data_IF_850164124446
#
_entry.id   IF_850164124446
#
_cell.length_a   1.000
_cell.length_b   1.000
_cell.length_c   1.000
_cell.angle_alpha   90.00
_cell.angle_beta   90.00
_cell.angle_gamma   90.00
#
_symmetry.space_group_name_H-M   'P 1'
#
loop_
_entity.id
_entity.type
_entity.pdbx_description
1 polymer ?
#
# COMPACT_ATOMS: atom_id res chain seq x y z
N UNK A 1 11.61 -14.84 -4.79
CA UNK A 1 11.10 -14.01 -3.30
C UNK A 1 9.76 -14.34 -3.26
N UNK A 2 9.19 -14.68 -1.49
CA UNK A 2 8.29 -15.12 -1.39
C UNK A 2 7.86 -13.43 -1.11
N UNK A 3 6.62 -13.43 -1.69
CA UNK A 3 5.48 -11.82 -1.89
C UNK A 3 4.61 -12.02 -0.60
N UNK A 4 5.18 -11.03 0.68
CA UNK A 4 3.90 -10.79 1.66
C UNK A 4 3.24 -9.09 1.73
N UNK A 5 1.93 -9.40 1.82
CA UNK A 5 1.01 -8.65 1.80
C UNK A 5 0.72 -7.92 2.99
N UNK A 6 0.63 -8.44 3.65
CA UNK A 6 0.28 -8.28 5.51
C UNK A 6 1.14 -8.50 6.40
N UNK A 7 1.65 -7.58 7.26
CA UNK A 7 2.34 -8.09 8.40
C UNK A 7 1.87 -7.25 9.83
N UNK A 8 2.22 -8.39 11.10
CA UNK A 8 1.57 -7.51 12.15
C UNK A 8 3.34 -7.00 12.73
N UNK A 9 2.98 -5.87 13.49
CA UNK A 9 4.84 -5.29 13.84
C UNK A 9 4.00 -4.65 15.01
N UNK A 10 5.31 -4.58 16.26
CA UNK A 10 5.02 -3.82 17.25
C UNK A 10 6.14 -2.85 17.21
N UNK A 11 5.67 -1.43 17.35
CA UNK A 11 6.50 -0.34 17.30
C UNK A 11 6.85 0.28 18.79
N UNK A 12 7.92 0.79 19.50
CA UNK A 12 7.84 1.08 20.28
C UNK A 12 8.73 2.70 20.04
N UNK A 13 8.62 3.62 20.57
CA UNK A 13 9.61 4.55 20.63
C UNK A 13 10.33 4.89 21.85
N UNK A 14 11.77 5.82 21.89
CA UNK A 14 12.36 5.93 22.88
C UNK A 14 11.46 6.57 24.30
N UNK A 15 12.10 6.58 25.10
CA UNK A 15 11.51 7.18 25.89
C UNK A 15 12.74 8.54 26.14
N UNK A 16 12.16 9.62 26.77
CA UNK A 16 13.15 10.99 27.12
C UNK A 16 13.82 10.25 27.90
N UNK A 17 14.92 11.20 27.77
CA UNK A 17 16.06 10.78 29.05
C UNK A 17 16.25 11.91 30.24
N UNK A 18 16.56 11.32 31.68
CA UNK A 18 15.68 12.27 32.79
C UNK A 18 17.19 13.57 32.77
N UNK A 19 16.24 14.37 33.31
CA UNK A 19 17.18 15.57 34.00
C UNK A 19 18.24 15.35 34.76
N UNK A 20 19.11 16.30 35.07
CA UNK A 20 20.13 15.49 36.25
C UNK A 20 19.90 16.98 37.19
N UNK A 21 20.43 16.90 38.39
CA UNK A 21 20.13 17.35 39.28
C UNK A 21 21.71 17.38 40.33
N UNK A 22 22.99 18.33 39.01
CA UNK A 22 24.06 18.56 39.13
C UNK A 22 24.55 19.76 39.77
N UNK A 23 25.16 19.95 40.74
CA UNK A 23 25.66 21.14 41.10
C UNK A 23 27.58 21.39 41.02
N UNK A 24 27.19 22.88 40.57
CA UNK A 24 28.85 23.45 40.06
C UNK A 24 29.62 23.18 41.20
N UNK A 25 30.93 23.20 40.97
CA UNK A 25 31.92 22.49 41.99
C UNK A 25 33.22 22.89 41.18
N UNK A 26 34.19 23.61 41.73
CA UNK A 26 35.20 24.14 41.39
C UNK A 26 36.05 24.45 42.40
N UNK A 27 37.85 24.46 42.16
CA UNK A 27 38.62 24.95 42.58
C UNK A 27 37.97 26.40 43.15
N UNK A 28 37.81 26.96 44.52
CA UNK A 28 37.24 28.37 45.03
C UNK A 28 36.23 28.76 44.96
N UNK A 29 35.11 27.72 44.57
CA UNK A 29 33.53 27.87 44.16
C UNK A 29 32.99 26.60 44.96
N UNK A 30 33.20 26.49 46.42
CA UNK A 30 32.57 25.02 47.24
C UNK A 30 30.80 24.89 46.96
N UNK A 31 30.29 25.85 46.50
CA UNK A 31 29.35 26.40 46.92
C UNK A 31 28.26 26.50 45.71
N UNK A 32 28.42 26.32 44.76
CA UNK A 32 28.63 26.71 43.37
C UNK A 32 26.41 26.35 42.90
N UNK A 33 25.62 27.14 42.12
CA UNK A 33 24.68 26.82 41.94
C UNK A 33 24.09 25.58 41.19
N UNK A 34 22.98 25.34 40.98
CA UNK A 34 22.34 23.81 39.92
C UNK A 34 23.13 24.56 38.60
N UNK A 35 23.87 23.11 38.10
CA UNK A 35 24.00 23.45 36.70
C UNK A 35 23.83 21.87 36.07
N UNK A 36 22.56 21.31 36.30
CA UNK A 36 22.09 20.14 35.38
C UNK A 36 21.62 20.03 34.26
N UNK A 37 22.19 20.00 33.69
CA UNK A 37 21.08 19.84 32.21
C UNK A 37 19.77 19.04 31.83
N UNK A 38 19.45 19.21 30.78
CA UNK A 38 18.25 18.37 30.52
C UNK A 38 18.30 17.40 29.91
N UNK A 39 17.47 16.11 29.98
CA UNK A 39 17.24 14.82 29.29
C UNK A 39 17.00 15.13 27.87
N UNK A 40 17.65 14.02 26.91
CA UNK A 40 17.32 14.31 25.78
C UNK A 40 16.01 13.64 25.44
N UNK A 41 15.26 14.21 24.06
CA UNK A 41 14.46 13.38 23.67
C UNK A 41 14.62 12.17 23.34
N UNK A 42 13.63 11.21 23.35
CA UNK A 42 13.41 10.25 22.74
C UNK A 42 13.25 9.93 21.38
N UNK A 43 13.50 8.71 20.36
CA UNK A 43 13.25 8.65 19.04
C UNK A 43 12.16 8.27 18.98
N UNK A 44 11.55 9.12 17.63
CA UNK A 44 9.86 8.29 16.96
C UNK A 44 10.33 7.34 16.31
N UNK A 45 9.40 6.56 15.74
CA UNK A 45 9.29 5.42 14.95
C UNK A 45 8.07 6.08 13.58
N UNK A 46 8.97 6.46 12.58
CA UNK A 46 8.15 7.32 11.65
C UNK A 46 8.28 6.54 10.57
N UNK A 47 7.29 5.91 9.46
CA UNK A 47 7.11 5.40 8.12
C UNK A 47 7.14 5.81 7.26
N UNK A 48 7.91 5.92 6.09
CA UNK A 48 8.23 6.39 4.87
C UNK A 48 7.49 5.48 4.02
N UNK A 49 6.60 5.53 3.02
CA UNK A 49 6.60 5.03 1.37
C UNK A 49 7.84 5.20 0.59
N UNK A 50 7.74 4.26 0.32
CA UNK A 50 8.73 4.06 -1.02
C UNK A 50 8.37 3.67 -2.17
N UNK A 51 8.83 3.61 -3.66
CA UNK A 51 8.77 3.35 -5.05
C UNK A 51 9.69 1.87 -5.02
N UNK A 52 10.40 1.45 -4.47
CA UNK A 52 11.43 0.74 -4.43
C UNK A 52 11.00 -0.25 -4.38
N UNK A 53 10.33 -0.36 -3.01
CA UNK A 53 9.69 -1.39 -2.81
C UNK A 53 8.28 -1.99 -3.05
N UNK A 54 8.39 -2.97 -3.31
CA UNK A 54 6.80 -3.92 -3.79
C UNK A 54 6.59 -5.08 -2.74
N UNK A 55 7.22 -5.06 -1.47
CA UNK A 55 6.68 -6.11 -0.55
C UNK A 55 6.80 -6.02 0.48
N UNK A 56 5.91 -6.62 1.75
CA UNK A 56 6.53 -6.69 3.10
C UNK A 56 7.16 -7.60 3.70
N UNK A 57 7.96 -8.21 2.89
CA UNK A 57 8.73 -9.43 3.15
C UNK A 57 9.18 -9.61 4.47
N UNK A 58 10.12 -7.84 4.31
CA UNK A 58 11.18 -8.26 5.27
C UNK A 58 10.33 -8.13 6.93
N UNK A 59 8.83 -7.35 7.04
CA UNK A 59 8.28 -7.21 8.30
C UNK A 59 7.90 -8.52 8.42
N UNK A 60 8.37 -9.51 7.93
CA UNK A 60 7.94 -11.26 8.47
C UNK A 60 8.53 -11.18 9.25
N UNK A 61 10.24 -11.34 9.24
CA UNK A 61 11.73 -11.79 9.84
C UNK A 61 11.21 -10.93 10.70
N UNK A 62 11.58 -9.86 10.93
CA UNK A 62 11.49 -8.66 11.59
C UNK A 62 10.49 -8.18 12.47
N UNK A 63 9.64 -8.36 13.57
CA UNK A 63 8.43 -7.36 13.94
C UNK A 63 8.53 -6.61 15.25
N UNK A 64 9.48 -6.49 15.36
CA UNK A 64 9.79 -5.48 16.68
C UNK A 64 10.71 -4.25 15.79
N UNK A 65 10.15 -3.47 16.19
CA UNK A 65 10.84 -2.06 15.74
C UNK A 65 10.52 -1.10 17.02
N UNK A 66 12.18 -0.59 17.40
CA UNK A 66 12.35 0.27 18.92
C UNK A 66 13.18 1.44 18.11
N UNK A 67 13.16 2.63 18.73
CA UNK A 67 13.54 4.08 18.26
C UNK A 67 14.25 3.97 19.12
N UNK A 68 15.48 4.92 19.61
CA UNK A 68 16.53 4.98 20.85
C UNK A 68 16.15 6.36 22.15
N UNK A 69 16.28 5.48 23.07
CA UNK A 69 15.83 6.08 24.16
C UNK A 69 17.33 7.45 24.11
N UNK A 70 16.34 8.78 24.58
CA UNK A 70 17.14 9.98 24.81
C UNK A 70 18.05 9.82 25.86
N UNK A 71 19.54 10.39 26.04
CA UNK A 71 20.74 10.57 26.91
C UNK A 71 20.13 11.22 28.07
N UNK A 72 20.39 10.72 29.08
CA UNK A 72 20.04 12.09 30.48
C UNK A 72 21.15 12.89 30.45
N UNK A 73 20.08 13.88 30.78
CA UNK A 73 21.18 14.93 31.51
C UNK A 73 22.36 14.93 32.17
N UNK A 74 23.38 16.11 31.96
CA UNK A 74 24.24 15.66 32.88
C UNK A 74 24.79 16.77 33.81
N UNK A 75 25.98 17.07 34.57
CA UNK A 75 26.97 18.11 35.44
C UNK A 75 27.15 19.16 34.32
N UNK A 76 27.48 20.57 34.28
CA UNK A 76 27.66 21.59 33.83
C UNK A 76 27.03 21.77 32.39
N UNK A 77 25.74 21.99 32.58
CA UNK A 77 24.59 22.22 31.91
C UNK A 77 24.63 21.03 30.06
N UNK A 78 25.27 20.30 30.90
CA UNK A 78 25.29 19.36 29.20
C UNK A 78 23.95 18.30 29.59
N UNK A 79 22.98 19.27 28.42
CA UNK A 79 21.98 18.18 27.78
C UNK A 79 22.13 16.61 27.23
N UNK A 80 20.98 15.89 27.31
CA UNK A 80 21.60 14.53 27.05
C UNK A 80 21.21 14.53 25.47
N UNK A 81 21.77 13.37 24.73
CA UNK A 81 21.55 13.50 23.69
C UNK A 81 19.99 12.64 22.95
N UNK A 82 19.47 13.16 22.30
CA UNK A 82 18.12 13.29 21.95
C UNK A 82 18.70 11.53 21.06
N UNK A 83 17.67 10.71 21.25
CA UNK A 83 17.31 9.76 20.40
C UNK A 83 17.06 9.49 19.63
N UNK A 84 18.00 8.77 18.34
CA UNK A 84 17.61 8.69 16.62
C UNK A 84 16.21 7.88 16.75
N UNK A 85 15.62 8.64 15.45
CA UNK A 85 14.13 8.04 15.38
C UNK A 85 14.16 6.88 14.24
N UNK A 86 13.23 5.93 14.50
CA UNK A 86 13.58 4.63 13.63
C UNK A 86 12.47 5.10 12.52
N UNK A 87 13.23 4.39 11.55
CA UNK A 87 12.85 4.53 9.98
C UNK A 87 11.95 3.40 9.24
N UNK A 88 11.02 3.20 9.01
CA UNK A 88 10.39 2.20 8.51
C UNK A 88 10.18 2.62 6.87
N UNK A 89 10.58 1.49 6.23
CA UNK A 89 10.45 2.29 4.66
C UNK A 89 9.33 0.91 4.10
N UNK A 90 8.58 1.28 3.64
CA UNK A 90 7.26 0.23 3.04
C UNK A 90 7.03 0.95 1.71
N UNK A 91 6.81 -0.50 1.06
CA UNK A 91 5.93 -0.12 -0.36
C UNK A 91 4.61 1.36 -0.78
N UNK A 92 4.75 1.96 -1.24
CA UNK A 92 3.82 2.99 -1.97
C UNK A 92 2.22 1.82 -2.06
N UNK A 93 1.36 2.26 -1.18
CA UNK A 93 -0.36 1.62 -1.18
C UNK A 93 -0.02 0.91 0.00
N UNK A 94 0.48 1.40 0.72
CA UNK A 94 0.73 0.30 2.24
C UNK A 94 -0.31 1.12 3.49
N UNK A 95 -1.31 0.46 3.42
CA UNK A 95 -2.71 0.93 4.78
C UNK A 95 -1.64 0.44 5.96
N UNK A 96 -1.97 1.54 6.95
CA UNK A 96 -1.81 1.16 8.36
C UNK A 96 -2.82 0.92 9.39
N UNK A 97 -3.33 -0.28 9.51
CA UNK A 97 -4.45 -0.72 10.71
C UNK A 97 -3.71 -0.06 12.13
N UNK A 98 -4.81 -0.43 12.87
CA UNK A 98 -4.48 -0.56 14.59
C UNK A 98 -4.59 -1.97 14.71
N UNK A 99 -4.28 -2.49 15.64
CA UNK A 99 -4.36 -4.19 16.13
C UNK A 99 -5.47 -4.31 16.34
N UNK A 100 -7.05 -3.74 15.74
CA UNK A 100 -8.31 -4.01 15.88
C UNK A 100 -8.32 -4.76 13.94
N UNK A 101 -7.56 -4.27 12.97
CA UNK A 101 -7.65 -4.27 11.95
C UNK A 101 -8.73 -3.65 11.16
N UNK A 102 -9.27 -2.81 12.00
CA UNK A 102 -10.73 -1.87 11.27
C UNK A 102 -10.07 -0.37 11.08
N UNK A 103 -9.49 -0.01 12.20
CA UNK A 103 -8.76 1.54 12.58
C UNK A 103 -7.99 1.78 11.72
N UNK A 104 -8.08 2.58 10.32
CA UNK A 104 -7.53 2.83 9.80
C UNK A 104 -6.02 4.02 10.25
N UNK A 105 -5.40 4.10 10.56
CA UNK A 105 -4.19 4.75 10.84
C UNK A 105 -3.56 5.67 9.67
N UNK A 106 -3.16 4.98 9.16
CA UNK A 106 -2.56 5.75 7.51
C UNK A 106 -2.83 5.42 6.34
N UNK A 107 -2.90 5.67 5.75
CA UNK A 107 -2.81 5.60 3.95
C UNK A 107 -2.05 6.06 3.32
N UNK A 108 -0.83 5.19 2.72
CA UNK A 108 0.37 5.66 2.34
C UNK A 108 0.30 5.48 0.90
N UNK A 109 -0.02 6.22 -0.12
CA UNK A 109 0.06 6.49 -1.18
C UNK A 109 0.70 7.19 -1.92
N UNK A 110 1.49 8.00 -1.65
CA UNK A 110 2.74 8.61 -2.50
C UNK A 110 3.94 8.10 -2.05
N UNK A 111 4.83 8.21 -2.89
CA UNK A 111 6.24 8.24 -2.59
C UNK A 111 6.93 9.11 -1.94
N UNK A 112 7.66 8.59 -0.99
CA UNK A 112 7.97 10.06 0.00
C UNK A 112 7.27 10.06 1.48
N UNK A 113 5.48 9.29 1.11
CA UNK A 113 4.63 10.22 2.28
C UNK A 113 5.31 9.46 3.21
N UNK A 114 5.60 10.25 4.35
CA UNK A 114 5.55 9.99 5.83
C UNK A 114 4.79 9.57 7.00
N UNK A 115 4.49 9.27 7.68
CA UNK A 115 3.71 8.45 8.92
C UNK A 115 4.26 8.72 10.67
N UNK A 116 4.18 9.35 11.48
CA UNK A 116 4.59 8.93 13.03
C UNK A 116 3.92 8.21 13.47
N UNK A 117 4.05 6.77 13.31
CA UNK A 117 3.42 5.90 14.41
C UNK A 117 3.54 6.41 15.68
N UNK A 118 4.77 6.37 16.39
CA UNK A 118 5.40 6.70 18.00
C UNK A 118 5.93 7.81 17.97
N UNK A 119 5.00 8.46 18.83
CA UNK A 119 5.88 9.68 18.95
C UNK A 119 7.41 9.75 20.62
N UNK A 120 8.23 9.78 20.31
CA UNK A 120 9.26 9.82 21.15
C UNK A 120 9.11 10.95 22.40
N UNK A 121 9.05 10.39 23.72
CA UNK A 121 9.00 10.58 25.01
C UNK A 121 9.92 12.10 25.03
N UNK A 122 9.69 12.87 25.72
CA UNK A 122 9.97 14.78 25.90
C UNK A 122 10.86 14.04 27.19
N UNK A 123 12.08 14.70 26.82
CA UNK A 123 13.48 15.16 27.88
C UNK A 123 13.02 15.71 29.42
N UNK A 124 12.88 14.79 30.15
CA UNK A 124 13.23 15.27 31.57
C UNK A 124 13.96 17.07 32.01
N UNK A 125 13.63 17.78 32.38
CA UNK A 125 13.95 19.30 32.65
C UNK A 125 15.12 18.79 33.99
N UNK A 126 16.83 19.64 34.06
CA UNK A 126 17.59 19.49 34.98
C UNK A 126 17.15 20.52 36.13
N UNK A 127 17.69 20.53 37.19
CA UNK A 127 17.75 21.01 38.65
C UNK A 127 18.02 23.06 38.30
N UNK A 128 18.50 23.45 37.01
CA UNK A 128 18.92 24.71 36.44
C UNK A 128 17.15 25.35 36.69
N UNK A 129 15.91 24.59 36.13
CA UNK A 129 15.34 24.79 35.73
C UNK A 129 13.81 25.27 36.90
N UNK A 130 14.63 24.89 38.12
CA UNK A 130 13.86 24.63 38.95
C UNK A 130 14.54 25.86 40.03
N UNK A 131 15.51 26.62 39.36
CA UNK A 131 15.68 27.83 40.61
C UNK A 131 14.89 29.08 40.96
N UNK A 132 14.50 29.82 41.99
CA UNK A 132 13.61 30.40 41.82
C UNK A 132 14.45 31.06 43.16
N UNK A 133 14.21 32.44 43.29
CA UNK A 133 14.77 33.43 44.23
C UNK A 133 14.81 32.84 46.12
N UNK A 134 13.72 32.05 45.81
CA UNK A 134 13.64 31.17 47.60
C UNK A 134 14.00 30.14 47.36
N UNK A 135 14.22 28.99 46.41
CA UNK A 135 15.03 27.75 46.26
C UNK A 135 16.09 28.19 45.39
N UNK A 136 17.50 28.26 45.76
CA UNK A 136 18.43 28.49 44.79
C UNK A 136 19.33 27.68 44.79
N UNK A 137 19.10 26.60 45.40
CA UNK A 137 19.74 25.16 44.98
C UNK A 137 18.71 24.14 44.91
N UNK A 138 17.70 23.93 44.13
CA UNK A 138 16.63 22.84 43.56
C UNK A 138 17.65 21.54 43.33
N UNK A 139 17.29 20.31 44.03
CA UNK A 139 17.33 19.17 43.82
C UNK A 139 16.46 18.29 43.13
N UNK A 140 15.81 19.16 42.75
CA UNK A 140 14.64 18.45 41.74
C UNK A 140 14.81 18.51 40.22
N UNK A 141 14.91 17.44 40.11
CA UNK A 141 14.80 17.25 38.20
C UNK A 141 13.83 16.30 38.00
N UNK A 142 13.48 16.31 36.50
CA UNK A 142 12.48 15.22 35.93
C UNK A 142 12.93 14.30 35.65
N UNK A 143 12.22 12.86 35.52
CA UNK A 143 12.88 11.80 34.74
C UNK A 143 12.52 11.35 33.49
N UNK A 144 12.24 12.92 32.47
CA UNK A 144 11.89 12.37 30.87
C UNK A 144 10.27 11.41 31.37
N UNK A 145 9.77 11.87 30.16
CA UNK A 145 8.47 11.07 30.04
C UNK A 145 8.43 9.69 29.09
N UNK A 146 7.71 8.91 29.35
CA UNK A 146 7.74 7.24 28.48
C UNK A 146 7.38 7.59 27.09
N UNK A 147 7.59 6.59 26.16
CA UNK A 147 7.40 6.82 25.00
C UNK A 147 6.21 5.73 24.72
N UNK A 148 5.42 6.28 23.07
CA UNK A 148 4.62 5.35 23.04
C UNK A 148 5.10 3.89 22.36
N UNK A 149 3.47 3.32 22.56
CA UNK A 149 4.04 1.56 22.56
C UNK A 149 2.71 0.92 21.46
N UNK A 150 2.74 0.39 20.29
CA UNK A 150 1.37 0.01 20.22
C UNK A 150 1.62 -1.41 18.95
N UNK A 151 0.67 -2.23 18.83
CA UNK A 151 0.73 -2.88 17.66
C UNK A 151 -0.04 -2.64 16.43
N UNK A 152 0.59 -2.47 15.42
CA UNK A 152 0.17 -2.26 14.13
C UNK A 152 -0.04 -3.67 12.86
N UNK A 153 -1.02 -3.21 12.16
CA UNK A 153 -0.83 -4.33 11.08
C UNK A 153 -0.34 -3.40 9.37
N UNK A 154 0.45 -3.95 9.05
CA UNK A 154 0.84 -2.94 7.65
C UNK A 154 -0.04 -4.10 6.48
N UNK A 155 -0.81 -3.37 5.98
CA UNK A 155 -1.68 -3.98 4.88
C UNK A 155 -1.01 -3.59 3.77
N UNK A 156 -0.69 -4.34 2.59
CA UNK A 156 -0.58 -3.49 1.57
C UNK A 156 -1.63 -3.67 0.68
N UNK A 157 -2.35 -3.13 0.01
CA UNK A 157 -2.79 -2.89 -1.03
C UNK A 157 -2.04 -3.19 -2.12
N UNK A 158 -2.37 -3.80 -2.77
CA UNK A 158 -2.06 -4.46 -4.09
C UNK A 158 -2.65 -3.57 -5.47
N UNK A 159 -2.01 -2.22 -5.61
CA UNK A 159 -2.65 -1.42 -6.66
C UNK A 159 -2.41 -2.21 -7.96
N UNK A 160 -3.41 -3.17 -8.87
CA UNK A 160 -3.19 -3.25 -9.78
C UNK A 160 -4.34 -2.16 -10.13
N UNK A 161 -3.56 -0.90 -11.13
CA UNK A 161 -4.68 -0.37 -11.88
C UNK A 161 -5.50 -0.70 -12.38
N UNK A 162 -5.06 -1.68 -13.68
CA UNK A 162 -6.65 -2.82 -14.06
C UNK A 162 -6.41 -4.07 -13.92
N UNK A 163 -7.60 -5.03 -14.20
CA UNK A 163 -7.40 -6.40 -13.99
C UNK A 163 -7.78 -6.75 -15.25
N UNK A 164 -6.89 -7.73 -15.93
CA UNK A 164 -7.73 -8.77 -16.59
C UNK A 164 -8.75 -9.91 -15.97
N UNK A 165 -9.79 -10.22 -16.71
CA UNK A 165 -10.94 -11.00 -16.54
C UNK A 165 -11.29 -11.31 -17.63
N UNK A 166 -12.08 -12.68 -17.06
CA UNK A 166 -12.30 -13.49 -18.82
C UNK A 166 -12.22 -15.34 -18.08
N UNK A 167 -12.46 -15.55 -18.89
CA UNK A 167 -12.52 -17.91 -18.77
C UNK A 167 -11.11 -18.09 -19.10
N UNK A 168 -11.36 -19.38 -18.06
CA UNK A 168 -10.11 -20.03 -18.56
C UNK A 168 -9.47 -19.67 -20.04
N UNK A 169 -8.28 -20.04 -20.60
CA UNK A 169 -8.14 -19.91 -21.97
C UNK A 169 -8.44 -18.74 -22.77
N UNK A 170 -9.00 -17.63 -22.50
CA UNK A 170 -9.44 -16.63 -23.17
C UNK A 170 -8.03 -15.69 -23.31
N UNK A 171 -6.74 -16.00 -23.13
CA UNK A 171 -5.75 -15.32 -23.62
C UNK A 171 -5.10 -14.65 -22.14
N UNK A 172 -5.70 -14.16 -20.83
CA UNK A 172 -5.26 -13.40 -20.00
C UNK A 172 -3.76 -13.38 -20.31
N UNK A 173 -3.20 -14.79 -20.36
CA UNK A 173 -1.66 -14.46 -19.76
C UNK A 173 -0.55 -14.55 -21.13
N UNK A 174 -1.72 -14.18 -21.91
CA UNK A 174 -0.61 -13.80 -23.66
C UNK A 174 -0.82 -12.30 -23.65
N UNK A 175 -2.03 -11.63 -23.23
CA UNK A 175 -2.31 -10.41 -23.45
C UNK A 175 -1.34 -9.88 -22.46
N UNK A 176 -1.20 -10.31 -21.30
CA UNK A 176 0.07 -9.63 -20.51
C UNK A 176 1.61 -9.70 -21.04
N UNK A 177 1.92 -11.03 -21.31
CA UNK A 177 2.47 -11.17 -21.59
C UNK A 177 3.24 -9.90 -22.88
N UNK A 178 2.10 -9.63 -23.85
CA UNK A 178 1.89 -8.76 -24.97
C UNK A 178 2.12 -7.26 -24.68
N UNK A 179 1.34 -7.42 -23.65
CA UNK A 179 2.06 -6.06 -22.97
C UNK A 179 2.93 -5.21 -22.48
N UNK A 180 3.44 -6.20 -21.67
CA UNK A 180 5.00 -5.65 -20.48
C UNK A 180 6.06 -6.00 -21.47
N UNK A 181 6.74 -4.56 -21.44
CA UNK A 181 8.66 -4.41 -21.89
C UNK A 181 8.79 -5.31 -21.19
N UNK A 182 8.56 -5.58 -19.66
CA UNK A 182 9.58 -6.25 -18.97
C UNK A 182 8.45 -8.00 -18.89
N UNK A 183 9.67 -8.80 -18.72
CA UNK A 183 8.93 -10.54 -17.86
C UNK A 183 7.70 -9.67 -16.52
N UNK A 184 6.64 -10.39 -17.30
CA UNK A 184 5.95 -10.40 -16.12
C UNK A 184 6.42 -11.13 -14.58
N UNK A 185 6.08 -9.73 -13.54
CA UNK A 185 6.91 -10.71 -12.13
C UNK A 185 5.54 -11.65 -11.98
N UNK A 186 5.70 -13.23 -11.75
CA UNK A 186 5.50 -14.02 -10.63
C UNK A 186 5.30 -13.49 -9.44
N UNK A 187 3.98 -13.06 -8.63
CA UNK A 187 3.98 -12.64 -7.09
C UNK A 187 3.65 -14.07 -6.76
N UNK A 188 4.02 -14.57 -5.48
CA UNK A 188 3.96 -15.82 -4.93
C UNK A 188 2.80 -15.21 -3.63
N UNK A 189 1.86 -15.35 -3.76
CA UNK A 189 1.07 -15.10 -2.53
C UNK A 189 0.74 -16.74 -1.82
N UNK A 190 0.91 -16.48 -0.43
CA UNK A 190 1.26 -17.75 0.40
C UNK A 190 -0.18 -18.23 0.44
N UNK A 191 -1.14 -17.53 -0.45
CA UNK A 191 -2.61 -17.91 0.63
C UNK A 191 -3.32 -19.04 -1.10
N UNK A 192 -2.36 -18.45 -2.43
CA UNK A 192 -3.33 -18.57 -3.75
C UNK A 192 -2.57 -19.91 -4.00
N UNK A 193 -3.23 -20.90 -4.36
CA UNK A 193 -3.11 -21.94 -5.06
C UNK A 193 -2.73 -21.40 -6.78
N UNK A 194 -3.19 -20.20 -7.33
CA UNK A 194 -2.26 -19.74 -8.34
C UNK A 194 -1.80 -18.24 -8.28
N UNK A 195 -0.68 -18.01 -8.98
CA UNK A 195 0.25 -17.05 -8.64
C UNK A 195 -0.54 -15.95 -9.71
N UNK A 196 -1.07 -14.69 -8.79
CA UNK A 196 -1.45 -13.69 -10.17
C UNK A 196 -0.24 -13.58 -10.61
N UNK A 197 0.02 -12.79 -11.82
CA UNK A 197 1.10 -12.38 -12.66
C UNK A 197 0.72 -11.09 -12.65
N UNK A 198 1.63 -10.08 -12.45
CA UNK A 198 1.68 -8.34 -12.53
C UNK A 198 2.58 -8.13 -13.53
N UNK A 199 2.10 -7.34 -14.56
CA UNK A 199 2.69 -6.50 -15.81
C UNK A 199 3.14 -4.83 -14.94
N UNK A 200 3.59 -4.34 -15.26
CA UNK A 200 3.96 -2.81 -15.37
C UNK A 200 4.33 -2.21 -17.39
N UNK A 201 3.10 -1.88 -16.83
CA UNK A 201 2.64 -0.95 -18.47
C UNK A 201 3.13 0.58 -18.52
N UNK A 202 4.13 0.66 -19.24
CA UNK A 202 4.84 2.45 -19.72
C UNK A 202 4.07 2.90 -20.70
N UNK A 203 3.21 3.89 -20.56
CA UNK A 203 2.36 4.91 -21.37
C UNK A 203 3.27 6.39 -21.44
N UNK A 204 3.71 6.83 -22.23
CA UNK A 204 4.22 8.10 -21.86
C UNK A 204 4.64 8.75 -20.96
N UNK A 205 5.51 7.74 -20.42
CA UNK A 205 6.35 7.83 -19.44
C UNK A 205 5.70 7.79 -17.97
N UNK A 206 4.61 7.66 -17.89
CA UNK A 206 4.01 7.03 -16.68
C UNK A 206 3.52 5.49 -17.02
N UNK A 207 3.53 4.97 -15.64
CA UNK A 207 2.92 3.96 -15.71
C UNK A 207 1.94 3.26 -14.75
N UNK A 208 1.26 2.30 -14.92
CA UNK A 208 0.26 1.67 -14.36
C UNK A 208 0.21 -0.32 -14.04
N UNK A 209 -0.33 -0.92 -13.59
CA UNK A 209 -0.27 -1.94 -13.42
C UNK A 209 -1.25 -2.67 -13.81
N UNK A 210 -0.94 -3.90 -14.55
CA UNK A 210 -1.76 -4.28 -14.96
C UNK A 210 -1.79 -6.14 -14.46
N UNK A 211 -2.98 -6.73 -13.87
CA UNK A 211 -3.05 -7.89 -13.05
C UNK A 211 -3.77 -8.98 -13.70
N UNK A 212 -2.81 -9.85 -13.59
CA UNK A 212 -3.87 -11.50 -14.68
C UNK A 212 -4.40 -11.82 -13.42
N UNK A 213 -5.57 -12.19 -13.16
CA UNK A 213 -6.51 -12.47 -12.68
C UNK A 213 -6.90 -14.26 -12.73
N UNK A 214 -6.03 -14.65 -12.29
CA UNK A 214 -6.26 -16.31 -12.48
C UNK A 214 -7.85 -16.92 -11.72
N UNK A 215 -8.61 -17.57 -11.62
CA UNK A 215 -9.38 -18.25 -11.12
C UNK A 215 -10.83 -17.31 -11.02
N UNK A 216 -11.59 -16.92 -12.10
CA UNK A 216 -13.20 -16.60 -12.22
C UNK A 216 -13.48 -18.24 -13.22
N UNK A 217 -13.40 -18.97 -12.36
CA UNK A 217 -13.81 -20.49 -13.02
C UNK A 217 -15.51 -20.46 -12.77
N UNK A 218 -16.95 -21.00 -13.00
CA UNK A 218 -17.91 -21.42 -12.85
C UNK A 218 -17.66 -22.12 -11.66
N UNK A 219 -18.60 -21.33 -10.54
CA UNK A 219 -18.68 -22.23 -9.10
C UNK A 219 -17.62 -21.94 -8.26
N UNK A 220 -16.66 -20.21 -7.95
CA UNK A 220 -16.03 -20.32 -7.40
C UNK A 220 -16.72 -19.72 -6.23
N UNK A 221 -17.59 -19.19 -6.55
CA UNK A 221 -18.68 -18.54 -5.06
C UNK A 221 -19.38 -19.45 -4.13
N UNK A 222 -19.27 -21.17 -4.60
CA UNK A 222 -20.31 -21.76 -4.49
C UNK A 222 -19.28 -22.98 -3.27
N UNK A 223 -17.62 -22.60 -3.56
CA UNK A 223 -17.32 -23.31 -2.46
C UNK A 223 -15.95 -22.64 -2.07
N UNK A 224 -15.50 -23.20 -0.85
CA UNK A 224 -14.79 -23.08 -0.01
C UNK A 224 -13.74 -21.95 0.02
N UNK A 225 -13.76 -20.55 0.65
CA UNK A 225 -12.86 -19.64 1.09
C UNK A 225 -11.78 -19.26 0.10
N UNK A 226 -11.71 -19.92 -1.00
CA UNK A 226 -10.80 -19.24 -2.37
C UNK A 226 -11.23 -18.39 -2.79
N UNK A 227 -12.44 -18.05 -3.36
CA UNK A 227 -12.98 -16.92 -4.35
C UNK A 227 -13.12 -15.93 -3.08
N UNK A 228 -13.21 -15.67 -1.99
CA UNK A 228 -13.22 -14.08 -1.39
C UNK A 228 -12.22 -13.75 -1.18
N UNK A 229 -10.99 -14.76 -0.81
CA UNK A 229 -9.71 -13.56 -0.62
C UNK A 229 -8.84 -13.10 -2.23
N UNK A 230 -9.36 -14.04 -2.97
CA UNK A 230 -8.67 -13.74 -4.51
C UNK A 230 -9.58 -12.71 -5.21
N UNK A 231 -11.04 -12.56 -4.91
CA UNK A 231 -11.94 -11.41 -5.41
C UNK A 231 -11.55 -10.31 -4.75
N UNK A 232 -11.01 -10.12 -3.60
CA UNK A 232 -10.43 -8.91 -2.89
C UNK A 232 -9.20 -8.37 -3.75
N UNK A 233 -8.54 -8.81 -4.59
CA UNK A 233 -7.51 -8.18 -5.34
C UNK A 233 -8.01 -7.64 -6.76
N UNK A 234 -9.57 -7.93 -7.26
CA UNK A 234 -10.09 -7.36 -7.98
C UNK A 234 -10.71 -6.23 -7.42
N UNK A 235 -11.53 -5.92 -6.24
CA UNK A 235 -12.07 -5.14 -5.86
C UNK A 235 -10.85 -3.70 -5.57
N UNK A 236 -9.57 -4.04 -5.99
CA UNK A 236 -8.80 -3.11 -5.58
C UNK A 236 -8.17 -2.60 -7.14
N UNK A 237 -8.58 -3.58 -8.34
CA UNK A 237 -8.52 -2.68 -9.62
C UNK A 237 -9.37 -1.53 -10.02
N UNK A 238 -8.84 -0.55 -10.54
CA UNK A 238 -9.29 0.88 -11.04
C UNK A 238 -10.40 0.58 -12.35
N UNK A 239 -10.25 -0.86 -13.18
CA UNK A 239 -10.40 -0.91 -14.09
C UNK A 239 -10.41 -2.32 -13.96
N UNK A 240 -11.33 -2.53 -15.19
CA UNK A 240 -11.52 -4.46 -15.84
C UNK A 240 -10.95 -4.52 -17.34
N UNK A 241 -10.88 -5.54 -18.12
CA UNK A 241 -10.10 -5.82 -19.28
C UNK A 241 -10.68 -6.82 -19.30
N UNK A 242 -12.29 -7.25 -20.40
CA UNK A 242 -12.92 -8.78 -19.99
C UNK A 242 -12.57 -8.43 -21.62
N UNK A 243 -11.46 -9.52 -21.08
CA UNK A 243 -11.43 -10.55 -22.87
C UNK A 243 -12.32 -12.04 -22.76
N UNK A 244 -12.67 -11.98 -23.93
CA UNK A 244 -13.41 -13.02 -24.36
C UNK A 244 -12.59 -13.61 -25.59
N UNK A 245 -12.67 -14.90 -25.36
CA UNK A 245 -12.25 -16.11 -26.36
C UNK A 245 -13.46 -16.11 -27.84
N UNK A 246 -12.71 -15.18 -28.81
CA UNK A 246 -13.16 -15.36 -30.21
C UNK A 246 -13.47 -16.65 -30.96
N UNK A 247 -12.64 -17.66 -30.23
CA UNK A 247 -12.69 -18.62 -31.05
C UNK A 247 -14.22 -20.10 -30.48
N UNK A 248 -14.51 -19.31 -29.07
CA UNK A 248 -16.10 -19.80 -28.45
C UNK A 248 -16.96 -19.88 -29.26
N UNK A 249 -17.92 -20.89 -29.32
CA UNK A 249 -19.25 -20.87 -30.24
C UNK A 249 -20.42 -20.24 -29.47
N UNK A 250 -20.33 -20.06 -27.78
CA UNK A 250 -21.31 -19.18 -27.08
C UNK A 250 -20.28 -17.82 -26.35
N UNK A 251 -19.95 -16.80 -27.35
CA UNK A 251 -19.05 -15.75 -26.82
C UNK A 251 -19.96 -14.92 -25.68
N UNK A 252 -21.14 -14.82 -26.20
CA UNK A 252 -21.94 -14.13 -25.14
C UNK A 252 -22.81 -15.16 -24.19
N UNK A 253 -22.67 -15.99 -24.00
CA UNK A 253 -22.41 -16.77 -22.82
C UNK A 253 -21.41 -16.64 -21.49
N UNK A 254 -20.15 -17.05 -22.37
CA UNK A 254 -19.00 -16.51 -21.72
C UNK A 254 -19.01 -15.04 -21.01
N UNK A 255 -19.23 -14.48 -22.11
CA UNK A 255 -19.60 -12.82 -21.51
C UNK A 255 -20.38 -12.60 -20.16
N UNK A 256 -21.26 -13.18 -20.40
CA UNK A 256 -22.42 -13.18 -19.13
C UNK A 256 -22.08 -14.40 -17.84
N UNK A 257 -21.38 -15.17 -18.06
CA UNK A 257 -21.13 -15.89 -16.75
C UNK A 257 -19.80 -15.19 -15.99
N UNK A 258 -18.98 -14.56 -16.63
CA UNK A 258 -18.02 -13.80 -15.63
C UNK A 258 -18.73 -12.30 -15.52
N UNK A 259 -19.79 -11.96 -15.94
CA UNK A 259 -20.46 -10.94 -15.22
C UNK A 259 -21.36 -10.86 -13.58
N UNK A 260 -21.90 -12.57 -14.11
CA UNK A 260 -22.68 -12.99 -12.83
C UNK A 260 -21.85 -13.19 -11.66
N UNK A 261 -20.72 -13.57 -12.12
CA UNK A 261 -19.60 -14.10 -11.36
C UNK A 261 -18.78 -12.46 -10.45
N UNK A 262 -18.77 -11.84 -11.15
CA UNK A 262 -18.63 -10.50 -10.33
C UNK A 262 -19.93 -9.71 -10.18
N UNK A 263 -20.94 -10.34 -10.48
CA UNK A 263 -22.10 -9.67 -9.73
C UNK A 263 -22.33 -10.38 -8.20
N UNK A 264 -22.37 -11.28 -8.15
CA UNK A 264 -22.40 -12.54 -6.95
C UNK A 264 -21.16 -12.21 -5.65
N UNK A 265 -20.07 -11.80 -6.60
CA UNK A 265 -18.98 -11.29 -5.66
C UNK A 265 -19.64 -10.29 -4.80
N UNK A 266 -20.08 -9.01 -5.51
CA UNK A 266 -20.57 -7.78 -4.95
C UNK A 266 -19.72 -6.75 -4.88
N UNK A 267 -19.17 -5.93 -3.85
CA UNK A 267 -18.05 -5.30 -3.16
C UNK A 267 -17.93 -4.10 -4.52
N UNK A 268 -19.04 -3.92 -5.49
CA UNK A 268 -18.93 -2.33 -6.12
C UNK A 268 -18.39 -2.81 -7.82
N UNK A 269 -17.60 -4.50 -8.15
CA UNK A 269 -17.30 -4.57 -8.90
C UNK A 269 -17.67 -4.50 -10.33
N UNK A 270 -19.28 -4.48 -10.34
CA UNK A 270 -20.20 -4.56 -11.56
C UNK A 270 -20.02 -3.02 -12.32
N UNK A 271 -19.77 -2.40 -10.75
CA UNK A 271 -20.08 -0.35 -11.70
C UNK A 271 -18.32 0.12 -12.12
N UNK A 272 -17.30 -0.80 -11.86
CA UNK A 272 -16.12 -0.56 -12.23
C UNK A 272 -16.39 -0.15 -14.13
N UNK A 273 -15.23 0.62 -14.34
CA UNK A 273 -15.01 0.61 -15.94
C UNK A 273 -14.49 -0.04 -16.32
N UNK A 274 -15.72 -0.65 -17.75
CA UNK A 274 -15.37 -2.17 -18.26
C UNK A 274 -14.74 -1.91 -19.61
N UNK A 275 -13.62 -2.82 -20.02
CA UNK A 275 -13.33 -2.83 -21.38
C UNK A 275 -13.10 -3.78 -21.85
N UNK A 276 -14.12 -3.88 -22.70
CA UNK A 276 -14.77 -5.21 -23.75
C UNK A 276 -14.13 -5.77 -24.72
N UNK A 277 -13.28 -6.89 -24.67
CA UNK A 277 -12.18 -7.20 -25.86
C UNK A 277 -12.45 -8.77 -26.30
N UNK A 278 -13.07 -8.33 -27.79
CA UNK A 278 -12.87 -9.77 -28.30
C UNK A 278 -11.11 -10.58 -28.69
N UNK A 279 -11.15 -11.52 -28.73
CA UNK A 279 -9.63 -12.25 -28.42
C UNK A 279 -9.91 -12.99 -29.37
N UNK A 280 -8.63 -13.45 -30.02
CA UNK A 280 -8.05 -14.15 -31.01
C UNK A 280 -8.29 -13.99 -32.06
N UNK A 281 -8.75 -12.89 -32.43
CA UNK A 281 -9.23 -12.54 -33.94
C UNK A 281 -8.47 -12.89 -35.19
N UNK A 282 -7.24 -13.27 -35.19
CA UNK A 282 -6.45 -13.56 -35.90
C UNK A 282 -7.05 -15.41 -36.51
N UNK A 283 -7.81 -15.69 -35.59
CA UNK A 283 -8.00 -17.16 -35.81
C UNK A 283 -9.61 -17.27 -36.36
N UNK A 284 -10.37 -16.14 -36.87
CA UNK A 284 -11.39 -16.00 -37.08
C UNK A 284 -11.26 -15.13 -38.76
N UNK A 285 -12.42 -15.55 -39.61
CA UNK A 285 -12.85 -15.41 -40.39
C UNK A 285 -13.36 -14.08 -40.68
N UNK A 286 -13.83 -13.15 -41.94
CA UNK A 286 -14.02 -11.84 -41.51
C UNK A 286 -15.45 -11.48 -41.15
N UNK A 287 -16.04 -12.78 -41.90
CA UNK A 287 -17.76 -12.88 -41.17
C UNK A 287 -17.82 -13.34 -40.36
N UNK A 288 -17.11 -14.31 -39.73
CA UNK A 288 -17.32 -14.42 -38.11
C UNK A 288 -16.79 -13.68 -37.38
N UNK A 289 -16.18 -12.78 -37.43
CA UNK A 289 -15.52 -12.22 -36.92
C UNK A 289 -16.62 -10.59 -36.84
N UNK A 290 -16.84 -9.98 -38.06
CA UNK A 290 -18.36 -9.30 -37.59
C UNK A 290 -19.63 -9.61 -36.76
N UNK A 291 -19.71 -11.02 -37.56
CA UNK A 291 -20.92 -11.64 -36.22
C UNK A 291 -20.71 -11.72 -35.19
N UNK A 292 -19.96 -12.11 -34.33
CA UNK A 292 -19.66 -12.28 -33.17
C UNK A 292 -19.19 -10.83 -32.23
N UNK A 293 -18.48 -9.90 -32.99
CA UNK A 293 -18.34 -8.20 -32.53
C UNK A 293 -19.71 -8.10 -32.28
N UNK A 294 -20.87 -8.10 -33.49
CA UNK A 294 -22.40 -7.43 -33.35
C UNK A 294 -22.55 -8.17 -32.13
N UNK A 295 -22.94 -9.02 -31.89
CA UNK A 295 -23.31 -10.39 -31.20
C UNK A 295 -23.13 -9.68 -29.53
N UNK A 296 -21.79 -9.85 -29.05
CA UNK A 296 -20.99 -8.95 -28.26
C UNK A 296 -21.32 -7.82 -27.58
N UNK A 297 -21.30 -6.81 -28.87
CA UNK A 297 -21.52 -5.45 -28.70
C UNK A 297 -23.18 -5.60 -28.12
N UNK A 298 -24.19 -6.29 -28.74
CA UNK A 298 -25.55 -5.96 -28.31
C UNK A 298 -25.61 -6.69 -26.64
N UNK A 299 -25.17 -7.90 -26.64
CA UNK A 299 -25.02 -8.06 -25.20
C UNK A 299 -24.37 -7.06 -23.98
N UNK A 300 -22.78 -6.50 -24.29
CA UNK A 300 -22.17 -5.70 -23.29
C UNK A 300 -22.75 -4.63 -23.53
N UNK A 301 -23.39 -3.80 -24.68
CA UNK A 301 -23.98 -2.57 -24.59
C UNK A 301 -22.86 -1.81 -25.02
N UNK A 302 -21.71 -1.64 -25.49
CA UNK A 302 -20.81 -1.16 -26.46
C UNK A 302 -19.60 -2.04 -27.28
N UNK A 303 -19.05 -1.24 -28.21
CA UNK A 303 -18.33 -1.98 -28.89
C UNK A 303 -17.24 -2.82 -28.84
N UNK A 304 -17.15 -3.87 -28.51
CA UNK A 304 -16.06 -4.74 -28.27
C UNK A 304 -14.70 -4.38 -28.84
N UNK A 305 -13.62 -3.74 -28.34
CA UNK A 305 -11.97 -4.03 -28.89
C UNK A 305 -11.95 -5.33 -29.62
N UNK A 306 -11.25 -5.32 -30.86
CA UNK A 306 -11.25 -6.50 -31.48
C UNK A 306 -9.21 -6.85 -31.66
N UNK A 307 -9.13 -7.27 -30.87
CA UNK A 307 -7.61 -7.89 -30.63
C UNK A 307 -7.52 -9.21 -30.56
N UNK A 308 -5.92 -9.01 -30.71
CA UNK A 308 -4.72 -10.47 -31.00
C UNK A 308 -3.53 -10.56 -30.10
N UNK A 309 -4.20 -11.09 -28.85
CA UNK A 309 -2.73 -11.22 -27.86
C UNK A 309 -1.88 -11.84 -28.19
N UNK A 310 -2.22 -13.02 -29.07
CA UNK A 310 -0.57 -13.71 -29.67
C UNK A 310 -0.41 -12.79 -30.83
N UNK A 311 -0.56 -12.28 -31.53
CA UNK A 311 0.08 -11.66 -32.73
C UNK A 311 0.28 -10.20 -32.02
N UNK A 312 -0.33 -9.69 -30.94
CA UNK A 312 -0.18 -8.26 -30.46
C UNK A 312 -1.09 -7.01 -31.52
N UNK A 313 -1.40 -7.78 -31.92
CA UNK A 313 -3.12 -6.67 -32.66
C UNK A 313 -3.80 -6.28 -31.97
N UNK A 314 -3.87 -4.75 -31.80
CA UNK A 314 -4.66 -3.74 -31.33
C UNK A 314 -4.76 -3.76 -29.82
N UNK A 315 -3.34 -4.67 -29.38
CA UNK A 315 -3.50 -4.81 -27.62
C UNK A 315 -2.77 -2.69 -27.51
N UNK A 316 -2.27 -2.49 -28.20
CA UNK A 316 -1.41 -1.02 -27.36
C UNK A 316 -2.78 -0.27 -27.71
N UNK A 317 -3.69 -0.14 -28.58
CA UNK A 317 -5.10 0.55 -28.26
C UNK A 317 -5.84 0.64 -27.30
N UNK A 318 -5.84 -0.83 -26.30
CA UNK A 318 -6.62 -1.33 -25.43
C UNK A 318 -5.99 -0.89 -24.12
N UNK A 319 -4.74 -1.00 -23.80
CA UNK A 319 -4.14 -0.19 -23.32
C UNK A 319 -4.26 1.18 -22.99
N UNK A 320 -3.89 2.43 -24.16
CA UNK A 320 -4.40 3.48 -24.09
C UNK A 320 -5.38 3.89 -23.14
N UNK A 321 -6.62 2.97 -23.66
CA UNK A 321 -7.61 3.16 -23.42
C UNK A 321 -8.01 2.86 -21.74
N UNK A 322 -7.32 1.76 -21.36
CA UNK A 322 -7.22 1.41 -19.68
C UNK A 322 -6.55 2.67 -18.67
N UNK A 323 -5.56 2.92 -19.29
CA UNK A 323 -4.60 4.49 -18.89
C UNK A 323 -5.21 5.53 -18.72
N UNK A 324 -6.32 5.42 -19.56
CA UNK A 324 -7.33 7.17 -19.51
C UNK A 324 -7.97 6.63 -18.73
N UNK A 325 -8.19 5.64 -18.32
CA UNK A 325 -9.66 5.15 -17.24
C UNK A 325 -8.77 5.39 -15.49
N UNK A 326 -7.35 4.96 -15.98
CA UNK A 326 -6.93 4.50 -14.94
C UNK A 326 -6.83 6.47 -14.04
N UNK A 327 -6.06 6.93 -15.15
CA UNK A 327 -6.18 8.45 -14.60
C UNK A 327 -7.17 8.82 -14.33
N UNK A 328 -8.57 8.98 -15.03
CA UNK A 328 -9.53 9.38 -14.65
C UNK A 328 -10.15 9.14 -13.05
N UNK A 329 -9.67 8.06 -13.29
CA UNK A 329 -9.88 7.32 -11.30
C UNK A 329 -9.01 8.11 -10.53
N UNK A 330 -7.58 8.07 -10.93
CA UNK A 330 -6.93 8.58 -10.05
C UNK A 330 -7.35 10.13 -9.66
N UNK A 331 -7.62 11.12 -10.71
CA UNK A 331 -7.70 12.30 -10.36
C UNK A 331 -8.82 12.63 -9.47
N UNK A 332 -9.79 11.80 -9.67
CA UNK A 332 -11.34 11.85 -8.73
C UNK A 332 -11.08 11.33 -7.51
N UNK A 333 -10.48 10.36 -7.00
CA UNK A 333 -9.64 10.08 -6.19
C UNK A 333 -8.94 11.15 -5.09
N UNK A 334 -8.16 11.68 -6.11
CA UNK A 334 -7.47 13.30 -5.23
C UNK A 334 -8.12 13.88 -4.86
N UNK A 335 -9.82 13.95 -6.38
CA UNK A 335 -10.11 15.46 -5.96
C UNK A 335 -11.36 14.95 -4.30
N UNK A 336 -11.73 13.98 -4.35
CA UNK A 336 -12.53 13.58 -3.13
C UNK A 336 -11.09 13.59 -2.16
N UNK A 337 -9.95 13.25 -2.14
CA UNK A 337 -9.42 13.59 -0.95
C UNK A 337 -9.10 15.09 -0.36
N UNK A 338 -8.96 15.82 -1.50
CA UNK A 338 -8.68 17.64 -0.85
C UNK A 338 -10.39 18.04 -0.40
N UNK A 339 -11.32 17.47 -1.03
CA UNK A 339 -12.47 18.03 -0.12
C UNK A 339 -13.08 17.90 1.80
N UNK A 340 -12.21 16.14 1.75
CA UNK A 340 -12.41 15.84 3.20
C UNK A 340 -11.75 16.37 3.76
N UNK A 341 -10.32 17.40 3.32
CA UNK A 341 -9.12 17.73 4.31
C UNK A 341 -9.19 19.62 4.40
N UNK A 342 -10.11 19.77 3.54
CA UNK A 342 -11.17 21.10 3.40
C UNK A 342 -12.19 21.08 4.27
N UNK A 343 -12.63 20.02 5.07
CA UNK A 343 -14.00 20.24 5.82
C UNK A 343 -13.42 19.32 7.66
N UNK A 344 -12.66 18.84 7.54
CA UNK A 344 -12.01 18.75 8.49
C UNK A 344 -11.25 20.02 9.17
#
# INVERSE_FOLDING_TARGET
>A
MRFLDSAKIYVQSGHGGAGSASFRREKFIPEGGPNGGDGGRGGSVIVVATADLNTLIDYRYSQHFRAERGGHGMGADRHGKAGKDRILKVPVGTRILAEDKETVIADLVEDGQTVTLCKGGDGGRGNTHFKTSTNRAPRRFEPGWPGEERWVWLELKLLADAGLVGLPNAGKSSFLAASSRARPKIADYPFTTMEPKLGTIVIDHEAFVLADIPGLIEGASEGAGLGDRFLGHVERCGVLIHLVDGTESRIVQAYKTIRKELELYGHGLVDKPEIVCLNKVDALTREQLRRKAKSLAEACGQEPMLISAATGENVRPVLLRAFELVKAKRAAEAEARKNVLEVS
#
